data_IF_521338120349
#
_entry.id   IF_521338120349
#
_cell.length_a   1.000
_cell.length_b   1.000
_cell.length_c   1.000
_cell.angle_alpha   90.00
_cell.angle_beta   90.00
_cell.angle_gamma   90.00
#
_symmetry.space_group_name_H-M   'P 1'
#
loop_
_entity.id
_entity.type
_entity.pdbx_description
1 polymer ?
#
# COMPACT_ATOMS: atom_id res chain seq x y z
N UNK A 1 -4.58 27.93 3.69
CA UNK A 1 -4.80 26.42 3.40
C UNK A 1 -4.23 25.22 4.20
N UNK A 2 -5.19 24.03 4.14
CA UNK A 2 -5.29 22.98 4.56
C UNK A 2 -4.82 21.91 4.07
N UNK A 3 -3.94 21.13 4.59
CA UNK A 3 -3.00 20.13 3.89
C UNK A 3 -4.15 18.89 3.57
N UNK A 4 -4.05 17.99 2.52
CA UNK A 4 -4.87 17.07 2.26
C UNK A 4 -4.01 15.73 2.15
N UNK A 5 -4.00 14.62 3.35
CA UNK A 5 -3.23 13.31 3.43
C UNK A 5 -4.08 12.60 2.06
N UNK A 6 -3.83 11.57 1.83
CA UNK A 6 -3.85 10.55 1.22
C UNK A 6 -2.95 9.09 1.42
N UNK A 7 -2.72 8.20 1.89
CA UNK A 7 -2.36 6.59 1.90
C UNK A 7 -1.94 6.22 0.70
N UNK A 8 -1.43 5.34 0.42
CA UNK A 8 -0.85 4.05 -0.86
C UNK A 8 -1.06 3.45 -0.79
N UNK A 9 -1.41 2.00 -1.42
CA UNK A 9 -1.40 0.95 -0.91
C UNK A 9 -0.77 -0.15 -1.36
N UNK A 10 0.12 -0.95 -0.48
CA UNK A 10 0.85 -1.27 -1.22
C UNK A 10 0.34 -2.82 -1.70
N UNK A 11 -0.22 -2.53 -3.15
CA UNK A 11 -0.28 -3.42 -4.52
C UNK A 11 0.60 -4.54 -4.48
N UNK A 12 1.59 -4.39 -4.38
CA UNK A 12 2.86 -5.27 -4.83
C UNK A 12 3.30 -6.04 -3.68
N UNK A 13 2.31 -6.57 -2.11
CA UNK A 13 2.75 -6.90 -0.91
C UNK A 13 3.51 -5.98 -0.13
N UNK A 14 3.82 -6.29 0.95
CA UNK A 14 3.90 -5.40 2.35
C UNK A 14 4.71 -6.22 3.17
N UNK A 15 5.61 -5.41 4.12
CA UNK A 15 7.12 -5.79 5.16
C UNK A 15 7.53 -4.87 5.76
N UNK A 16 8.03 -5.29 6.92
CA UNK A 16 8.50 -3.96 7.98
C UNK A 16 10.08 -4.13 7.32
N UNK A 17 10.31 -4.75 6.14
CA UNK A 17 11.62 -4.68 5.69
C UNK A 17 11.92 -3.71 4.46
N UNK A 18 12.72 -3.15 4.38
CA UNK A 18 12.65 -2.81 2.40
C UNK A 18 12.82 -3.77 2.08
N UNK A 19 12.05 -4.00 1.04
CA UNK A 19 11.50 -5.24 0.23
C UNK A 19 11.80 -4.08 -1.20
N UNK A 20 12.99 -4.68 -2.28
CA UNK A 20 13.27 -4.57 -3.86
C UNK A 20 11.82 -4.87 -4.25
N UNK A 21 10.52 -4.04 -4.30
CA UNK A 21 9.38 -3.87 -5.03
C UNK A 21 8.81 -2.60 -6.03
N UNK A 22 10.06 -1.92 -6.04
CA UNK A 22 10.06 -0.86 -7.02
C UNK A 22 9.14 -1.10 -8.40
N UNK A 23 9.42 0.09 -9.03
CA UNK A 23 9.10 -0.39 -10.65
C UNK A 23 10.12 -1.23 -11.29
N UNK A 24 10.05 -2.17 -11.95
CA UNK A 24 10.72 -2.95 -12.75
C UNK A 24 10.90 -4.34 -12.08
N UNK A 25 10.58 -4.43 -10.82
CA UNK A 25 10.67 -5.79 -10.00
C UNK A 25 9.94 -6.66 -10.46
N UNK A 26 9.51 -7.55 -10.34
CA UNK A 26 8.91 -8.98 -10.62
C UNK A 26 7.47 -9.11 -9.61
N UNK A 27 6.56 -9.00 -9.62
CA UNK A 27 5.88 -9.27 -8.80
C UNK A 27 6.03 -10.26 -7.70
N UNK A 28 6.36 -10.14 -6.38
CA UNK A 28 6.10 -11.10 -5.21
C UNK A 28 7.81 -10.81 -4.93
N UNK A 29 8.39 -9.99 -5.33
CA UNK A 29 9.97 -10.23 -5.69
C UNK A 29 10.82 -9.31 -3.78
N UNK A 30 9.35 -8.37 -3.88
CA UNK A 30 9.60 -7.65 -2.36
C UNK A 30 9.26 -9.12 -1.25
N UNK A 31 10.07 -9.16 -0.44
CA UNK A 31 9.83 -10.00 0.91
C UNK A 31 8.91 -9.96 1.53
N UNK A 32 8.07 -10.84 0.99
CA UNK A 32 6.31 -10.57 1.54
C UNK A 32 6.15 -11.68 2.43
N UNK A 33 6.37 -10.30 3.68
CA UNK A 33 5.55 -10.48 5.02
C UNK A 33 4.17 -11.03 5.32
N UNK A 34 3.54 -9.92 4.55
CA UNK A 34 1.95 -9.61 4.11
C UNK A 34 1.69 -9.34 2.92
N UNK A 35 0.99 -10.84 1.88
CA UNK A 35 0.27 -10.55 0.47
C UNK A 35 -0.38 -9.77 0.33
N UNK A 36 -0.59 -8.88 -0.37
CA UNK A 36 -1.70 -7.80 -1.36
C UNK A 36 -3.02 -8.66 -1.48
N UNK A 37 -3.47 -9.12 -0.33
CA UNK A 37 -5.23 -9.76 -0.37
C UNK A 37 -6.04 -8.31 -0.42
N UNK A 38 -7.44 -8.76 -1.00
CA UNK A 38 -8.13 -8.12 -0.41
C UNK A 38 -8.63 -7.49 0.72
N UNK A 39 -9.02 -8.46 1.44
CA UNK A 39 -9.36 -8.23 2.71
C UNK A 39 -7.88 -7.18 3.82
N UNK A 40 -7.02 -7.67 2.94
CA UNK A 40 -5.68 -7.06 3.87
C UNK A 40 -5.69 -5.23 2.94
N UNK A 41 -5.80 -5.17 2.38
CA UNK A 41 -6.10 -3.99 1.30
C UNK A 41 -7.08 -3.33 2.08
N UNK A 42 -7.95 -3.72 1.92
CA UNK A 42 -9.03 -3.07 2.45
C UNK A 42 -8.83 -2.65 4.15
N UNK A 43 -8.20 -3.44 4.95
CA UNK A 43 -7.84 -3.60 6.48
C UNK A 43 -7.18 -1.75 6.62
N UNK A 44 -6.39 -1.71 5.71
CA UNK A 44 -5.64 -0.36 5.55
C UNK A 44 -6.53 0.67 4.97
N UNK A 45 -7.01 0.56 4.13
CA UNK A 45 -8.09 1.63 3.85
C UNK A 45 -8.84 2.12 4.85
N UNK A 46 -9.85 1.57 5.46
CA UNK A 46 -10.54 1.40 6.62
C UNK A 46 -9.76 2.26 8.09
N UNK A 47 -8.18 1.86 7.95
CA UNK A 47 -7.71 2.30 9.36
C UNK A 47 -7.44 3.76 8.29
N UNK A 48 -6.88 4.07 7.28
CA UNK A 48 -6.57 5.41 7.11
C UNK A 48 -7.78 6.24 6.70
N UNK A 49 -8.83 5.54 6.38
CA UNK A 49 -10.57 6.71 6.98
C UNK A 49 -10.64 6.96 7.99
N UNK A 50 -10.44 6.05 9.19
CA UNK A 50 -10.51 6.33 10.49
C UNK A 50 -9.39 7.40 10.83
N UNK A 51 -8.14 7.41 10.73
CA UNK A 51 -7.48 8.54 10.64
C UNK A 51 -7.22 9.28 10.35
N UNK A 52 -8.22 9.98 9.42
CA UNK A 52 -8.29 11.32 9.09
C UNK A 52 -7.74 11.41 7.53
N UNK A 53 -7.23 10.44 6.78
CA UNK A 53 -6.81 10.43 5.29
C UNK A 53 -8.13 10.80 4.87
N UNK A 54 -7.91 11.77 3.29
CA UNK A 54 -9.32 11.57 1.88
C UNK A 54 -8.96 10.44 1.52
N UNK A 55 -8.22 9.81 1.18
CA UNK A 55 -8.14 8.66 0.20
C UNK A 55 -7.04 8.22 0.64
N UNK A 56 -7.11 6.43 -0.36
CA UNK A 56 -5.97 5.76 -0.67
C UNK A 56 -5.72 5.68 -2.42
N UNK A 57 -4.46 5.65 -2.91
CA UNK A 57 -4.22 5.54 -3.61
C UNK A 57 -4.09 4.51 -4.25
N UNK A 58 -4.51 3.36 -5.40
CA UNK A 58 -4.05 2.58 -5.88
C UNK A 58 -2.68 2.78 -6.88
N UNK A 59 -1.39 1.89 -6.64
CA UNK A 59 -0.44 2.58 -7.99
C UNK A 59 -0.64 1.42 -8.65
N UNK A 60 -0.20 2.05 -10.17
CA UNK A 60 -0.85 1.42 -11.61
C UNK A 60 0.70 1.12 -12.34
N UNK A 61 1.41 1.31 -11.71
CA UNK A 61 3.20 0.98 -12.31
C UNK A 61 3.90 -0.38 -11.64
N UNK A 62 3.84 -0.90 -13.02
CA UNK A 62 4.53 -2.38 -12.36
C UNK A 62 6.07 -2.07 -12.52
#
# INVERSE_FOLDING_TARGET
MSLTFHWFLPTSGDSRDIVGGGHGVAPGAAAQARPATTAYLGQIARSAEQLGFEGVLTPTGA
#
